data_IF_921541673091
#
_entry.id   IF_921541673091
#
_cell.length_a   1.000
_cell.length_b   1.000
_cell.length_c   1.000
_cell.angle_alpha   90.00
_cell.angle_beta   90.00
_cell.angle_gamma   90.00
#
_symmetry.space_group_name_H-M   'P 1'
#
loop_
_entity.id
_entity.type
_entity.pdbx_description
1 polymer ?
#
# COMPACT_ATOMS: atom_id res chain seq x y z
N UNK A 1 4.44 2.44 -27.12
CA UNK A 1 3.52 2.92 -26.57
C UNK A 1 3.23 2.97 -25.03
N UNK A 2 4.36 2.98 -24.38
CA UNK A 2 4.84 3.15 -23.10
C UNK A 2 4.38 4.30 -21.99
N UNK A 3 4.54 5.80 -22.89
CA UNK A 3 3.56 6.60 -22.05
C UNK A 3 2.10 7.02 -21.77
N UNK A 4 1.63 6.10 -22.78
CA UNK A 4 -0.19 5.61 -23.27
C UNK A 4 -0.51 5.03 -21.62
N UNK A 5 0.53 3.81 -21.11
CA UNK A 5 0.50 2.76 -20.32
C UNK A 5 0.31 3.36 -18.35
N UNK A 6 0.96 4.40 -18.80
CA UNK A 6 0.93 5.42 -16.84
C UNK A 6 -0.24 5.24 -16.50
N UNK A 7 -1.02 6.18 -16.81
CA UNK A 7 -2.56 6.59 -16.50
C UNK A 7 -3.40 5.12 -15.82
N UNK A 8 -4.00 4.46 -17.02
CA UNK A 8 -4.30 3.34 -16.99
C UNK A 8 -3.40 2.09 -15.72
N UNK A 9 -2.25 1.79 -15.73
CA UNK A 9 -1.68 1.39 -14.52
C UNK A 9 -1.32 1.49 -13.34
N UNK A 10 -1.98 3.27 -13.43
CA UNK A 10 -1.68 4.10 -12.03
C UNK A 10 -3.38 3.69 -11.39
N UNK A 11 -4.06 3.50 -12.35
CA UNK A 11 -5.55 3.67 -11.70
C UNK A 11 -5.62 2.06 -11.22
N UNK A 12 -4.95 1.25 -12.41
CA UNK A 12 -5.11 -0.21 -11.70
C UNK A 12 -4.31 -0.53 -10.70
N UNK A 13 -3.45 0.03 -10.16
CA UNK A 13 -2.49 0.12 -9.15
C UNK A 13 -3.06 0.36 -8.08
N UNK A 14 -3.88 1.37 -7.73
CA UNK A 14 -4.81 2.06 -6.37
C UNK A 14 -6.08 1.35 -6.07
N UNK A 15 -6.54 0.38 -7.51
CA UNK A 15 -8.00 -0.38 -7.63
C UNK A 15 -7.04 -1.54 -6.52
N UNK A 16 -6.21 -2.07 -6.90
CA UNK A 16 -5.66 -3.10 -6.40
C UNK A 16 -5.24 -2.54 -5.22
N UNK A 17 -4.40 -1.58 -4.82
CA UNK A 17 -3.96 -1.46 -3.57
C UNK A 17 -5.13 -1.11 -2.14
N UNK A 18 -6.32 -0.62 -2.74
CA UNK A 18 -7.53 -0.53 -1.91
C UNK A 18 -7.91 -1.79 -1.46
N UNK A 19 -8.64 -2.91 -2.46
CA UNK A 19 -8.85 -3.96 -2.57
C UNK A 19 -8.08 -5.26 -1.31
N UNK A 20 -6.43 -5.44 -1.47
CA UNK A 20 -5.56 -5.95 -1.32
C UNK A 20 -5.29 -5.39 0.57
N UNK A 21 -5.55 -4.03 1.01
CA UNK A 21 -5.51 -3.44 1.84
C UNK A 21 -7.06 -3.32 2.89
N UNK A 22 -8.01 -3.56 2.14
CA UNK A 22 -9.45 -3.61 2.49
C UNK A 22 -9.57 -5.47 2.96
N UNK A 23 -8.91 -6.08 2.20
CA UNK A 23 -8.56 -7.50 2.86
C UNK A 23 -7.89 -7.61 4.16
N UNK A 24 -7.24 -6.82 3.78
CA UNK A 24 -6.21 -6.42 5.30
C UNK A 24 -6.72 -6.14 6.64
N UNK A 25 -8.08 -5.62 6.57
CA UNK A 25 -8.87 -5.29 7.29
C UNK A 25 -10.16 -6.16 7.69
N UNK A 26 -9.76 -7.13 6.94
CA UNK A 26 -11.29 -8.08 6.85
C UNK A 26 -10.71 -9.42 7.59
N UNK A 27 -11.14 -9.85 8.40
CA UNK A 27 -11.26 -10.73 9.48
C UNK A 27 -11.98 -12.35 8.76
N UNK A 28 -13.16 -11.91 8.22
CA UNK A 28 -13.79 -12.91 7.68
C UNK A 28 -13.23 -13.57 6.49
N UNK A 29 -12.46 -12.69 5.16
CA UNK A 29 -11.83 -12.89 4.13
C UNK A 29 -10.52 -12.68 3.70
N UNK A 30 -10.09 -11.96 4.72
CA UNK A 30 -8.88 -11.02 4.31
C UNK A 30 -7.57 -12.73 4.97
N UNK A 31 -7.88 -13.68 5.31
CA UNK A 31 -7.06 -14.89 5.62
C UNK A 31 -6.02 -14.67 6.34
N UNK A 32 -4.60 -14.62 5.63
CA UNK A 32 -3.38 -14.51 5.94
C UNK A 32 -2.62 -13.36 6.02
N UNK A 33 -3.57 -12.63 4.86
CA UNK A 33 -3.30 -11.01 4.43
C UNK A 33 -3.87 -9.81 6.10
N UNK A 34 -4.73 -10.38 6.86
CA UNK A 34 -5.58 -9.88 7.82
C UNK A 34 -4.61 -9.99 9.49
N UNK A 35 -3.77 -11.39 9.02
CA UNK A 35 -3.31 -11.25 10.13
C UNK A 35 -1.78 -10.34 10.04
N UNK A 36 -1.04 -10.78 8.77
CA UNK A 36 -0.10 -9.65 8.54
C UNK A 36 -0.30 -8.09 9.27
N UNK A 37 -1.32 -7.49 8.17
CA UNK A 37 -1.96 -6.18 7.86
C UNK A 37 -1.93 -6.15 9.64
N UNK A 38 -2.78 -6.83 10.34
CA UNK A 38 -3.07 -6.66 11.50
C UNK A 38 -1.59 -6.14 12.24
N UNK A 39 -1.21 -7.38 12.28
CA UNK A 39 0.78 -7.63 12.48
C UNK A 39 1.01 -5.73 12.80
N UNK A 40 0.95 -5.25 12.01
CA UNK A 40 1.18 -4.05 11.32
C UNK A 40 0.51 -3.05 12.58
N UNK A 41 -0.69 -2.82 12.84
CA UNK A 41 -1.24 -2.00 13.22
C UNK A 41 -1.60 -2.07 14.59
N UNK A 42 -1.28 -3.41 15.24
CA UNK A 42 -1.40 -3.60 16.78
C UNK A 42 0.16 -3.61 17.73
N UNK A 43 0.90 -4.11 16.35
CA UNK A 43 2.53 -4.07 17.17
C UNK A 43 3.46 -4.17 16.81
N UNK A 44 3.60 -3.33 15.32
CA UNK A 44 4.91 -2.56 14.92
C UNK A 44 4.58 -0.84 14.71
N UNK A 45 3.19 -0.56 14.46
CA UNK A 45 3.04 1.08 14.42
C UNK A 45 1.28 0.52 15.34
N UNK A 46 1.18 0.72 16.75
CA UNK A 46 -0.25 0.76 16.94
C UNK A 46 -0.54 2.49 17.31
N UNK A 47 -2.35 2.77 17.35
CA UNK A 47 -2.31 4.11 17.51
C UNK A 47 -1.82 5.01 18.46
N UNK A 48 -1.26 4.51 19.65
CA UNK A 48 -0.62 5.21 20.29
C UNK A 48 1.11 5.12 20.81
N UNK A 49 1.80 4.63 19.25
CA UNK A 49 3.07 4.51 18.73
C UNK A 49 3.12 4.39 17.11
N UNK A 50 2.34 5.48 16.62
CA UNK A 50 2.37 5.42 15.17
C UNK A 50 3.91 5.82 14.71
N UNK A 51 4.70 6.35 15.00
CA UNK A 51 6.15 6.60 14.53
C UNK A 51 7.13 5.59 14.65
N UNK A 52 8.31 5.62 14.68
CA UNK A 52 9.25 5.14 15.06
C UNK A 52 10.57 5.22 14.34
N UNK A 53 12.03 5.33 15.18
CA UNK A 53 13.30 6.04 14.26
C UNK A 53 13.41 4.10 13.39
N UNK A 54 14.28 4.45 12.46
CA UNK A 54 14.70 3.37 11.25
C UNK A 54 15.33 2.18 12.52
N UNK A 55 15.49 1.50 11.98
CA UNK A 55 14.83 0.74 10.39
C UNK A 55 13.57 0.53 10.92
N UNK A 56 12.37 0.61 9.63
CA UNK A 56 11.29 0.37 9.50
C UNK A 56 10.91 -0.96 10.26
N UNK A 57 10.04 -1.07 11.03
CA UNK A 57 9.88 -2.52 11.89
C UNK A 57 8.89 -3.31 10.93
N UNK A 58 9.31 -4.46 10.97
CA UNK A 58 8.96 -5.23 10.28
C UNK A 58 9.95 -6.86 11.48
N UNK A 59 8.71 -7.54 11.23
CA UNK A 59 9.60 -9.30 12.11
C UNK A 59 10.47 -9.84 11.22
N UNK A 60 11.01 -9.06 10.01
CA UNK A 60 11.73 -9.82 9.02
C UNK A 60 13.39 -8.99 9.34
N UNK A 61 14.48 -9.72 9.29
CA UNK A 61 16.00 -9.12 9.39
C UNK A 61 16.54 -9.08 8.49
N UNK A 62 16.07 -9.17 7.53
CA UNK A 62 16.76 -9.09 5.44
C UNK A 62 15.46 -8.11 5.14
N UNK A 63 15.67 -6.87 4.21
CA UNK A 63 14.39 -6.46 4.20
C UNK A 63 13.85 -7.67 2.53
N UNK A 64 14.32 -8.48 2.40
CA UNK A 64 13.84 -9.28 0.98
C UNK A 64 12.54 -9.58 1.38
N UNK A 65 12.10 -9.82 2.83
CA UNK A 65 10.67 -10.34 3.57
C UNK A 65 9.64 -9.44 3.92
N UNK A 66 9.51 -8.37 3.80
CA UNK A 66 8.76 -7.40 4.72
C UNK A 66 7.63 -8.33 4.78
N UNK A 67 6.88 -7.95 5.91
CA UNK A 67 5.35 -8.30 6.19
C UNK A 67 4.27 -7.72 5.00
N UNK A 68 4.61 -6.77 4.56
CA UNK A 68 3.90 -6.68 3.14
C UNK A 68 4.43 -7.36 1.84
N UNK A 69 5.37 -7.46 1.74
CA UNK A 69 5.58 -8.85 0.49
C UNK A 69 5.09 -9.89 1.34
N UNK A 70 5.35 -10.90 2.34
CA UNK A 70 4.94 -12.10 2.41
C UNK A 70 3.42 -11.56 2.32
N UNK A 71 2.17 -10.56 2.89
CA UNK A 71 1.04 -10.13 2.95
C UNK A 71 0.46 -10.31 1.02
N UNK A 72 1.03 -10.14 0.60
CA UNK A 72 0.48 -9.42 -0.69
C UNK A 72 1.34 -10.33 -2.09
N UNK A 73 2.38 -11.05 -1.28
CA UNK A 73 3.32 -11.34 -2.75
C UNK A 73 2.32 -12.71 -3.68
N UNK A 74 1.37 -13.76 -2.93
CA UNK A 74 0.71 -14.57 -3.65
C UNK A 74 -0.58 -13.79 -4.11
N UNK A 75 -1.40 -13.03 -3.65
CA UNK A 75 -2.46 -12.15 -4.92
C UNK A 75 -1.60 -11.24 -5.84
N UNK A 76 -0.81 -10.73 -5.74
CA UNK A 76 -0.08 -10.10 -6.71
C UNK A 76 0.61 -11.11 -8.14
N UNK A 77 1.27 -12.43 -7.84
CA UNK A 77 1.38 -12.94 -8.55
C UNK A 77 0.38 -13.70 -9.34
N UNK A 78 -0.72 -13.89 -8.83
CA UNK A 78 -2.34 -14.35 -9.28
C UNK A 78 -2.62 -13.30 -10.31
N UNK A 79 -2.74 -12.36 -9.88
CA UNK A 79 -3.06 -10.99 -10.85
C UNK A 79 -1.86 -11.04 -11.68
N UNK A 80 -0.69 -11.26 -11.62
CA UNK A 80 0.28 -11.07 -12.87
C UNK A 80 0.10 -12.40 -13.82
N UNK A 81 -0.12 -13.54 -13.24
CA UNK A 81 -0.44 -14.55 -14.10
C UNK A 81 -1.38 -14.15 -14.97
N UNK A 82 -2.46 -13.66 -14.78
CA UNK A 82 -4.01 -12.91 -15.00
C UNK A 82 -3.96 -12.01 -16.42
N UNK A 83 -3.78 -11.07 -16.06
CA UNK A 83 -2.69 -10.28 -16.54
C UNK A 83 -2.13 -10.77 -18.19
N UNK A 84 -1.17 -11.30 -17.29
CA UNK A 84 -0.53 -11.87 -18.56
C UNK A 84 -0.82 -12.80 -20.14
N UNK A 85 -2.29 -13.06 -19.37
CA UNK A 85 -3.19 -14.02 -20.51
C UNK A 85 -4.12 -13.25 -20.74
N UNK A 86 -4.54 -11.88 -20.39
CA UNK A 86 -5.58 -10.79 -20.68
C UNK A 86 -4.56 -10.03 -21.86
N UNK A 87 -3.32 -9.59 -21.48
CA UNK A 87 -2.71 -8.58 -22.15
C UNK A 87 -2.06 -9.34 -23.27
N UNK A 88 -1.83 -8.54 -24.57
CA UNK A 88 -0.60 -8.52 -25.03
C UNK A 88 0.43 -8.42 -24.57
N UNK A 89 1.45 -8.80 -24.93
CA UNK A 89 2.78 -8.79 -24.18
C UNK A 89 3.64 -7.36 -24.34
N UNK A 90 3.37 -6.26 -24.69
CA UNK A 90 3.90 -4.91 -24.72
C UNK A 90 3.06 -4.35 -23.44
N UNK A 91 1.76 -4.70 -23.69
CA UNK A 91 0.78 -4.11 -22.49
C UNK A 91 1.21 -4.38 -21.16
N UNK A 92 1.40 -5.97 -21.32
CA UNK A 92 1.61 -6.65 -19.73
C UNK A 92 2.55 -6.46 -19.31
N UNK A 93 4.00 -6.31 -20.17
CA UNK A 93 5.38 -5.90 -19.71
C UNK A 93 5.42 -4.36 -19.05
N UNK A 94 4.71 -3.49 -20.27
CA UNK A 94 4.65 -1.83 -19.70
C UNK A 94 3.43 -1.60 -18.46
N UNK A 95 2.71 -2.63 -18.06
CA UNK A 95 1.61 -2.37 -16.92
C UNK A 95 2.55 -2.75 -15.64
N UNK A 96 2.92 -4.34 -15.70
CA UNK A 96 4.27 -4.54 -15.34
C UNK A 96 5.15 -3.58 -14.37
N UNK A 97 5.90 -3.01 -15.05
CA UNK A 97 6.60 -1.80 -15.09
C UNK A 97 5.97 -1.23 -14.36
N UNK A 98 5.14 0.18 -14.28
CA UNK A 98 4.48 0.96 -14.02
C UNK A 98 4.18 0.43 -12.39
N UNK A 99 3.17 -0.76 -12.41
CA UNK A 99 2.66 -1.38 -11.16
C UNK A 99 3.99 -1.68 -10.51
N UNK A 100 4.96 -2.21 -10.70
CA UNK A 100 6.78 -2.08 -10.01
C UNK A 100 7.05 -0.92 -9.42
N UNK A 101 6.99 0.17 -9.98
CA UNK A 101 7.11 1.46 -9.71
C UNK A 101 6.29 2.03 -8.70
N UNK A 102 4.99 1.76 -8.62
CA UNK A 102 4.03 2.34 -8.03
C UNK A 102 3.92 1.75 -6.76
N UNK A 103 3.59 0.19 -6.71
CA UNK A 103 4.16 -0.65 -5.46
C UNK A 103 5.50 0.00 -4.45
N UNK A 104 6.56 -0.41 -5.01
CA UNK A 104 7.84 0.66 -4.76
C UNK A 104 7.06 2.25 -4.26
N UNK A 105 6.70 2.69 -4.51
CA UNK A 105 6.68 4.16 -4.44
C UNK A 105 5.71 4.12 -2.93
N UNK A 106 4.69 3.43 -3.00
CA UNK A 106 3.76 3.25 -1.93
C UNK A 106 4.37 2.96 -0.97
N UNK A 107 4.91 1.59 -1.02
CA UNK A 107 5.80 0.85 0.22
C UNK A 107 6.91 1.40 1.10
N UNK A 108 7.87 2.62 -0.05
CA UNK A 108 8.64 3.77 0.62
C UNK A 108 7.69 4.60 1.43
N UNK A 109 6.70 5.00 0.41
CA UNK A 109 5.60 6.53 1.51
C UNK A 109 4.96 6.39 2.66
N UNK A 110 4.44 4.90 2.71
CA UNK A 110 4.24 4.11 3.57
C UNK A 110 5.29 4.33 5.17
N UNK A 111 6.56 3.37 4.37
CA UNK A 111 7.45 3.08 5.73
C UNK A 111 8.16 4.79 5.93
N UNK A 112 7.85 5.60 5.07
CA UNK A 112 8.76 7.26 5.68
C UNK A 112 7.43 7.97 6.90
N UNK A 113 5.99 7.53 6.03
CA UNK A 113 4.41 8.05 7.03
C UNK A 113 5.19 7.48 8.68
N UNK A 114 5.65 6.14 8.73
CA UNK A 114 5.79 5.72 9.79
C UNK A 114 7.27 5.74 10.87
N UNK A 115 7.89 6.40 10.20
CA UNK A 115 9.22 6.53 10.33
C UNK A 115 9.32 8.18 10.94
N UNK A 116 9.98 7.99 12.26
CA UNK A 116 10.13 9.58 12.60
C UNK A 116 11.82 10.54 12.12
N UNK A 117 11.46 11.32 12.33
CA UNK A 117 12.52 12.87 11.44
C UNK A 117 12.89 12.06 10.08
N UNK A 118 11.53 11.73 9.00
CA UNK A 118 11.51 11.37 8.08
C UNK A 118 11.97 12.63 6.98
N UNK A 119 13.13 12.50 6.20
CA UNK A 119 13.65 13.39 5.32
C UNK A 119 12.37 14.19 4.64
N UNK A 120 11.32 13.28 4.44
CA UNK A 120 9.80 14.56 4.11
C UNK A 120 8.98 14.83 5.07
N UNK A 121 9.42 15.39 6.27
CA UNK A 121 8.71 16.50 6.87
C UNK A 121 8.69 17.79 6.52
N UNK A 122 9.94 17.79 5.85
CA UNK A 122 9.60 19.22 5.59
C UNK A 122 8.61 19.78 4.75
N UNK A 123 8.22 18.94 3.97
CA UNK A 123 7.07 19.20 3.20
C UNK A 123 5.34 18.70 3.20
N UNK A 124 4.43 19.71 3.44
CA UNK A 124 3.52 19.83 3.70
C UNK A 124 2.53 18.86 3.25
N UNK A 125 2.68 18.96 1.81
CA UNK A 125 1.64 17.49 0.95
C UNK A 125 1.64 16.03 2.21
N UNK A 126 3.41 15.92 2.23
CA UNK A 126 3.35 14.77 2.83
C UNK A 126 3.10 14.70 4.68
N UNK A 127 3.32 15.86 5.23
CA UNK A 127 2.46 15.74 6.40
C UNK A 127 0.81 15.42 7.07
N UNK A 128 0.34 16.24 5.90
CA UNK A 128 -0.91 16.06 5.17
C UNK A 128 -1.36 14.96 4.87
N UNK A 129 -0.51 13.82 4.20
CA UNK A 129 -0.78 12.72 3.81
C UNK A 129 -0.31 11.54 5.26
N UNK A 130 0.39 12.01 6.04
CA UNK A 130 0.50 11.57 7.30
C UNK A 130 -0.30 11.49 8.00
N UNK A 131 -0.82 12.57 8.75
CA UNK A 131 -2.28 12.81 9.52
C UNK A 131 -3.43 11.94 8.90
N UNK A 132 -3.40 12.08 7.27
CA UNK A 132 -4.91 11.02 7.20
C UNK A 132 -4.66 9.47 7.32
N UNK A 133 -3.28 8.96 7.05
CA UNK A 133 -3.25 7.65 7.27
C UNK A 133 -3.08 7.21 8.49
N UNK A 134 -2.70 8.40 9.71
CA UNK A 134 -2.58 8.18 11.26
C UNK A 134 -4.39 7.92 11.61
N UNK A 135 -5.19 8.65 10.95
CA UNK A 135 -6.76 8.62 11.40
C UNK A 135 -7.27 7.34 10.37
N UNK A 136 -6.38 6.66 9.54
CA UNK A 136 -6.70 5.26 9.37
C UNK A 136 -6.32 4.55 10.40
N UNK A 137 -5.24 4.80 10.75
CA UNK A 137 -5.01 3.63 12.01
C UNK A 137 -5.80 3.52 13.31
N UNK A 138 -6.46 4.62 13.36
CA UNK A 138 -7.45 4.68 14.29
C UNK A 138 -8.83 4.42 14.08
N UNK A 139 -9.18 4.43 12.50
CA UNK A 139 -10.36 3.77 11.79
C UNK A 139 -10.37 2.76 10.58
N UNK A 140 -9.71 2.06 11.09
CA UNK A 140 -9.50 0.98 10.10
C UNK A 140 -9.98 0.43 8.36
N UNK A 141 -11.47 1.05 8.05
CA UNK A 141 -12.36 1.18 7.16
C UNK A 141 -12.04 2.30 6.58
N UNK A 142 -11.58 3.83 6.49
CA UNK A 142 -11.15 4.56 6.30
C UNK A 142 -9.96 4.61 5.52
N UNK A 143 -9.39 5.15 4.38
CA UNK A 143 -8.33 6.59 4.13
C UNK A 143 -7.18 5.17 3.71
N UNK A 144 -7.51 3.93 3.24
CA UNK A 144 -6.89 2.78 2.50
C UNK A 144 -5.50 3.04 1.21
N UNK A 145 -6.29 3.70 0.65
CA UNK A 145 -4.93 4.02 -0.36
C UNK A 145 -4.00 4.74 0.43
N UNK A 146 -2.29 4.47 -0.06
CA UNK A 146 -1.30 5.44 0.37
C UNK A 146 -1.12 6.45 -0.23
N UNK A 147 -0.76 5.87 -1.54
CA UNK A 147 -0.17 6.99 -2.70
C UNK A 147 -1.49 8.05 -3.13
N UNK A 148 -2.98 8.04 -3.02
CA UNK A 148 -3.54 8.96 -3.40
C UNK A 148 -5.17 8.23 -2.90
N UNK A 149 -5.74 8.85 -2.47
CA UNK A 149 -7.23 8.82 -1.91
C UNK A 149 -8.49 9.04 -2.80
N UNK A 150 -8.04 9.33 -4.08
CA UNK A 150 -9.20 9.55 -5.04
C UNK A 150 -10.14 7.80 -5.00
N UNK A 151 -9.57 6.77 -5.01
CA UNK A 151 -10.35 5.68 -4.72
C UNK A 151 -11.37 5.84 -3.20
N UNK A 152 -10.96 6.24 -2.31
CA UNK A 152 -11.25 6.04 -1.34
C UNK A 152 -12.54 7.09 -1.29
N UNK A 153 -12.43 8.00 -1.77
CA UNK A 153 -13.58 9.10 -2.01
C UNK A 153 -14.74 8.63 -3.08
N UNK A 154 -14.08 7.94 -3.91
CA UNK A 154 -15.27 7.24 -5.08
C UNK A 154 -16.29 5.73 -4.21
N UNK A 155 -15.44 5.13 -3.26
CA UNK A 155 -15.51 4.10 -2.48
C UNK A 155 -16.23 4.49 -0.98
N UNK A 156 -16.40 5.83 -1.01
CA UNK A 156 -16.99 6.41 0.53
C UNK A 156 -16.23 6.41 1.81
N UNK A 157 -14.87 5.99 1.57
CA UNK A 157 -14.00 5.38 2.75
C UNK A 157 -12.93 6.60 3.02
N UNK A 158 -13.15 7.53 2.49
CA UNK A 158 -12.23 9.59 2.51
C UNK A 158 -12.80 9.45 3.71
N UNK A 159 -11.46 10.26 4.78
CA UNK A 159 -12.11 11.26 5.87
C UNK A 159 -10.37 11.81 5.84
N UNK A 160 -10.83 13.44 6.13
CA UNK A 160 -10.07 14.18 6.52
C UNK A 160 -9.70 14.60 8.03
#
# INVERSE_FOLDING_TARGET
>A
MFLYSIIPSYIYYHIVEYFLHSLGHNSKYGLYIYKYHKKHHNIHYPVNKLLDYKPYKTDYKFNLFSDGLVAYSLPILLLGFMNYKLLDYESFINLSINFSIYTYLSDYLHTEIHTKDSWLEKYEWFMKKRKIHFLHHKNVNKNKNVLNLEIDKYMNTYLE
#
